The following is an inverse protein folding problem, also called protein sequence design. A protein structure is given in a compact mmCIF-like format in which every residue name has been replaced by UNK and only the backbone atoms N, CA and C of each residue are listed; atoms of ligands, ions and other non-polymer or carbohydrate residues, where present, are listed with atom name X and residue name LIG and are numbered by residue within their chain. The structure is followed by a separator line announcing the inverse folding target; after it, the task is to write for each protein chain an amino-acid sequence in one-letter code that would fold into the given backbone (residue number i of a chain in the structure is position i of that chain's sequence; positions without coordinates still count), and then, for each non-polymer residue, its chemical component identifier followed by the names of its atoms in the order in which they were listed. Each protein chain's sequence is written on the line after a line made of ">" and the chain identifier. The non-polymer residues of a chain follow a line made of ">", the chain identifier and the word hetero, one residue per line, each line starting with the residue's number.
data_IF_734434290454
#
_entry.id   IF_734434290454
#
_cell.length_a   1.000
_cell.length_b   1.000
_cell.length_c   1.000
_cell.angle_alpha   90.00
_cell.angle_beta   90.00
_cell.angle_gamma   90.00
#
_symmetry.space_group_name_H-M   'P 1'
#
loop_
_entity.id
_entity.type
_entity.pdbx_description
1 polymer ?
#
# COMPACT_ATOMS: atom_id res chain seq x y z
N UNK A 1 -0.51 -23.86 13.27
CA UNK A 1 -0.82 -22.78 12.40
C UNK A 1 -0.69 -24.17 10.81
N UNK A 2 -1.89 -23.64 10.17
CA UNK A 2 -2.24 -23.68 8.93
C UNK A 2 -0.72 -22.88 8.22
N UNK A 3 0.47 -23.80 7.39
CA UNK A 3 1.01 -23.49 6.40
C UNK A 3 0.73 -22.31 5.68
N UNK A 4 1.15 -21.12 6.24
CA UNK A 4 0.80 -19.76 4.73
C UNK A 4 1.33 -20.44 3.97
N UNK A 5 1.16 -20.34 2.41
CA UNK A 5 2.07 -20.08 1.39
C UNK A 5 2.95 -18.67 2.38
N UNK A 6 4.05 -19.26 1.53
CA UNK A 6 5.29 -18.04 1.76
C UNK A 6 5.39 -16.78 1.20
N UNK A 7 4.49 -16.79 0.04
CA UNK A 7 4.12 -15.56 -0.74
C UNK A 7 3.37 -15.01 -0.16
N UNK A 8 2.57 -15.11 0.75
CA UNK A 8 1.26 -14.52 1.92
C UNK A 8 2.20 -13.95 3.07
N UNK A 9 2.65 -14.93 3.61
CA UNK A 9 3.43 -14.34 5.00
C UNK A 9 4.64 -12.95 4.47
N UNK A 10 5.17 -13.31 2.70
CA UNK A 10 6.04 -12.26 2.24
C UNK A 10 5.04 -10.81 2.22
N UNK A 11 3.89 -10.96 1.65
CA UNK A 11 3.09 -10.07 1.18
C UNK A 11 2.71 -9.15 2.52
N UNK A 12 2.85 -10.06 3.86
CA UNK A 12 2.44 -9.15 5.27
C UNK A 12 3.35 -8.59 5.36
N UNK A 13 4.26 -8.98 5.32
CA UNK A 13 5.60 -8.29 6.11
C UNK A 13 6.09 -7.05 5.11
N UNK A 14 5.59 -7.37 3.51
CA UNK A 14 5.39 -6.07 2.99
C UNK A 14 4.42 -4.86 3.25
N UNK A 15 3.34 -5.55 3.66
CA UNK A 15 2.01 -4.60 4.27
C UNK A 15 2.27 -4.17 5.09
N UNK A 16 3.52 -4.70 6.53
CA UNK A 16 3.23 -4.01 7.74
C UNK A 16 4.71 -2.88 7.27
N UNK A 17 5.71 -2.70 6.05
CA UNK A 17 5.99 -1.62 6.27
C UNK A 17 5.46 -0.65 4.96
N UNK A 18 4.85 -1.23 4.45
CA UNK A 18 3.96 0.09 3.53
C UNK A 18 2.87 0.86 4.10
N UNK A 19 1.98 -0.01 5.97
CA UNK A 19 1.76 0.57 6.70
C UNK A 19 2.62 1.60 7.31
N UNK A 20 3.82 1.52 8.15
CA UNK A 20 4.58 2.17 8.22
C UNK A 20 4.94 3.57 7.60
N UNK A 21 4.82 3.46 6.38
CA UNK A 21 5.43 4.85 5.45
C UNK A 21 3.97 5.17 5.31
N UNK A 22 2.78 4.78 5.33
CA UNK A 22 1.40 5.80 5.54
C UNK A 22 1.19 5.79 6.65
N UNK A 23 1.44 5.56 7.51
CA UNK A 23 1.56 6.17 9.15
C UNK A 23 2.61 7.58 9.26
N UNK A 24 3.76 7.65 8.60
CA UNK A 24 4.64 8.19 8.50
C UNK A 24 4.16 9.30 7.89
N UNK A 25 3.67 9.76 7.07
CA UNK A 25 2.97 10.23 5.46
C UNK A 25 1.67 11.03 6.70
N UNK A 26 0.40 10.50 6.64
CA UNK A 26 -0.62 10.87 7.44
C UNK A 26 -1.21 10.94 8.57
N UNK A 27 -0.21 10.19 9.57
CA UNK A 27 -0.55 10.22 11.25
C UNK A 27 0.12 11.16 11.79
N UNK A 28 1.03 11.71 11.09
CA UNK A 28 1.72 13.47 11.23
C UNK A 28 0.53 14.45 10.83
N UNK A 29 -0.47 14.57 11.29
CA UNK A 29 -1.69 15.57 10.39
C UNK A 29 -0.55 16.61 9.74
N UNK A 30 -0.60 16.53 8.49
CA UNK A 30 -0.16 17.45 7.06
C UNK A 30 -1.29 18.53 7.26
N UNK A 31 -2.51 18.53 7.67
CA UNK A 31 -3.59 19.58 8.26
C UNK A 31 -2.94 20.52 9.48
N UNK A 32 -1.94 20.13 10.12
CA UNK A 32 -1.05 20.96 11.32
C UNK A 32 0.28 21.47 10.68
N UNK A 33 0.61 20.94 9.40
CA UNK A 33 2.09 21.79 8.97
C UNK A 33 2.05 23.17 8.10
N UNK A 34 1.36 24.33 8.92
CA UNK A 34 1.34 25.48 8.69
C UNK A 34 3.11 25.08 8.80
N UNK A 35 3.44 26.21 8.12
CA UNK A 35 5.12 26.36 7.64
C UNK A 35 5.50 27.19 8.67
N UNK A 36 6.18 27.07 9.91
CA UNK A 36 7.10 27.69 10.98
C UNK A 36 8.33 27.38 10.60
N UNK A 37 9.32 28.41 9.51
CA UNK A 37 10.84 28.00 9.56
C UNK A 37 11.61 27.78 10.50
N UNK A 38 12.12 26.62 10.00
CA UNK A 38 13.62 25.93 10.97
C UNK A 38 12.61 25.05 12.20
N UNK A 39 12.13 24.30 11.94
CA UNK A 39 11.38 23.42 12.90
C UNK A 39 10.94 22.05 12.79
N UNK A 40 10.54 22.34 11.36
CA UNK A 40 9.48 20.80 10.65
C UNK A 40 10.51 19.96 10.19
N UNK A 41 10.87 18.76 10.60
CA UNK A 41 11.03 17.45 10.12
C UNK A 41 10.65 17.70 8.46
N UNK A 42 11.42 18.01 7.23
CA UNK A 42 10.76 17.38 6.08
C UNK A 42 10.40 16.09 6.04
N UNK A 43 9.23 15.87 5.42
CA UNK A 43 9.05 14.60 4.74
C UNK A 43 9.82 14.01 3.78
N UNK A 44 10.85 13.12 3.37
CA UNK A 44 11.67 12.62 2.68
C UNK A 44 10.73 11.88 1.67
N UNK A 45 10.08 12.56 0.89
CA UNK A 45 8.51 12.30 -0.22
C UNK A 45 9.94 11.39 -0.88
N UNK A 46 11.20 11.81 -1.65
CA UNK A 46 11.99 11.06 -2.17
C UNK A 46 12.18 9.32 -1.83
N UNK A 47 12.81 9.25 -0.36
CA UNK A 47 13.01 8.05 -0.14
C UNK A 47 11.78 7.45 0.29
N UNK A 48 10.52 7.88 0.77
CA UNK A 48 9.18 6.96 0.59
C UNK A 48 8.72 6.91 -0.88
N UNK A 49 8.99 7.51 -2.01
CA UNK A 49 8.84 6.98 -3.28
C UNK A 49 9.64 5.84 -3.80
N UNK A 50 11.14 5.57 -3.64
CA UNK A 50 12.21 5.22 -3.54
C UNK A 50 11.58 3.46 -2.95
N UNK A 51 11.13 3.55 -1.55
CA UNK A 51 10.59 2.63 -0.90
C UNK A 51 9.68 2.03 -1.44
N UNK A 52 7.59 2.73 -1.32
CA UNK A 52 7.34 2.34 -2.26
C UNK A 52 7.39 1.74 -3.62
N UNK A 53 8.36 2.23 -4.11
CA UNK A 53 9.18 1.28 -5.56
C UNK A 53 9.37 0.17 -5.38
N UNK A 54 10.49 -0.19 -4.55
CA UNK A 54 10.38 -1.33 -4.07
C UNK A 54 9.69 -2.26 -3.66
N UNK A 55 8.89 -1.78 -2.77
CA UNK A 55 7.93 -2.38 -2.12
C UNK A 55 6.96 -3.17 -3.92
N UNK A 56 6.62 -1.91 -4.24
CA UNK A 56 5.56 -2.84 -5.69
C UNK A 56 6.41 -3.57 -6.71
N UNK A 57 7.71 -3.82 -6.58
CA UNK A 57 8.26 -4.28 -7.52
C UNK A 57 8.30 -6.01 -6.84
N UNK A 58 8.75 -5.35 -5.20
CA UNK A 58 8.19 -7.16 -4.77
C UNK A 58 6.77 -7.67 -4.75
N UNK A 59 5.79 -6.92 -4.32
CA UNK A 59 4.36 -7.23 -4.86
C UNK A 59 3.93 -7.78 -6.32
N UNK A 60 4.84 -7.12 -7.37
CA UNK A 60 4.65 -7.43 -8.63
C UNK A 60 5.27 -8.90 -8.78
N UNK A 61 6.20 -9.26 -7.91
CA UNK A 61 6.51 -10.64 -8.35
C UNK A 61 5.92 -11.52 -7.65
N UNK A 62 5.08 -11.00 -6.56
CA UNK A 62 4.10 -11.74 -5.40
C UNK A 62 3.16 -12.27 -6.12
N UNK A 63 2.66 -11.61 -6.80
CA UNK A 63 1.18 -11.75 -7.46
C UNK A 63 1.38 -12.02 -8.64
N UNK A 64 2.42 -12.72 -9.21
CA UNK A 64 2.48 -13.03 -10.72
C UNK A 64 2.74 -14.51 -10.35
N UNK A 65 3.58 -14.83 -9.04
CA UNK A 65 4.03 -16.08 -8.60
C UNK A 65 2.33 -16.64 -7.86
N UNK A 66 1.62 -16.28 -7.40
CA UNK A 66 -0.05 -16.73 -7.23
C UNK A 66 -0.60 -16.49 -7.90
N UNK A 67 -0.40 -15.72 -8.68
CA UNK A 67 -1.38 -15.68 -10.45
C UNK A 67 -0.89 -17.18 -10.66
N UNK A 68 -0.01 -17.65 -10.82
CA UNK A 68 0.22 -18.78 -12.22
C UNK A 68 0.63 -20.26 -10.85
N UNK A 69 0.47 -20.14 -9.50
CA UNK A 69 0.36 -21.29 -8.51
C UNK A 69 -0.64 -21.80 -8.89
N UNK A 70 -0.85 -23.12 -9.29
CA UNK A 70 -2.27 -24.04 -9.42
C UNK A 70 -2.45 -24.39 -7.45
N UNK A 71 -3.70 -24.09 -7.07
CA UNK A 71 -3.60 -23.99 -5.52
C UNK A 71 -3.44 -22.86 -4.81
N UNK A 72 -3.61 -22.19 -5.60
CA UNK A 72 -3.03 -21.15 -4.71
C UNK A 72 -4.44 -20.48 -3.91
N UNK A 73 -4.34 -19.95 -2.97
CA UNK A 73 -5.60 -19.50 -1.91
C UNK A 73 -6.38 -18.66 -2.79
N UNK A 74 -8.08 -19.35 -2.73
CA UNK A 74 -8.68 -17.71 -3.52
C UNK A 74 -8.70 -16.74 -2.84
N UNK A 75 -8.74 -15.57 -3.83
CA UNK A 75 -8.29 -14.38 -3.50
C UNK A 75 -7.36 -13.87 -2.87
N UNK A 76 -6.13 -14.94 -3.05
CA UNK A 76 -4.71 -14.34 -2.70
C UNK A 76 -4.54 -13.17 -3.56
N UNK A 77 -4.61 -13.90 -4.99
CA UNK A 77 -3.83 -13.35 -6.08
C UNK A 77 -4.57 -11.51 -6.31
N UNK A 78 -5.85 -11.78 -5.94
CA UNK A 78 -6.62 -10.64 -6.18
C UNK A 78 -6.06 -9.68 -5.02
N UNK A 79 -5.66 -10.11 -3.89
CA UNK A 79 -5.73 -9.24 -2.38
C UNK A 79 -4.29 -8.52 -2.93
N UNK A 80 -3.25 -9.16 -2.90
CA UNK A 80 -2.14 -9.27 -3.37
C UNK A 80 -1.63 -8.00 -4.94
N UNK A 81 -2.85 -7.91 -5.59
CA UNK A 81 -2.46 -7.13 -7.08
C UNK A 81 -3.48 -5.38 -6.13
N UNK A 82 -4.31 -6.00 -5.56
CA UNK A 82 -5.21 -4.65 -5.26
C UNK A 82 -4.12 -4.03 -4.21
N UNK A 83 -3.45 -4.14 -3.82
CA UNK A 83 -2.11 -4.18 -2.44
C UNK A 83 -0.87 -3.49 -3.52
N UNK A 84 -1.04 -3.99 -4.34
CA UNK A 84 0.01 -3.58 -5.36
C UNK A 84 -0.60 -2.10 -6.10
N UNK A 85 -1.58 -2.22 -6.30
CA UNK A 85 -2.04 -0.86 -7.05
C UNK A 85 -2.29 0.44 -6.19
N UNK A 86 -2.61 -0.34 -4.70
CA UNK A 86 -2.84 0.73 -3.76
C UNK A 86 -1.05 1.09 -3.13
N UNK A 87 0.05 0.42 -3.01
CA UNK A 87 1.26 1.04 -3.31
C UNK A 87 1.95 1.30 -4.24
N UNK A 88 1.45 1.29 -5.69
CA UNK A 88 1.88 2.49 -6.56
C UNK A 88 1.22 3.98 -6.38
N UNK A 89 -0.09 3.91 -6.33
CA UNK A 89 -0.97 4.73 -6.18
C UNK A 89 -0.13 5.85 -5.04
N UNK A 90 -0.01 6.03 -3.97
CA UNK A 90 1.10 5.93 -2.55
C UNK A 90 2.05 6.95 -3.46
N UNK A 91 2.88 5.59 -4.40
CA UNK A 91 4.00 5.87 -4.49
C UNK A 91 4.10 7.27 -5.50
N UNK A 92 2.85 7.37 -6.33
CA UNK A 92 2.79 8.46 -7.52
C UNK A 92 2.57 9.97 -6.57
N UNK A 93 1.27 9.67 -5.42
CA UNK A 93 1.45 10.94 -4.65
C UNK A 93 3.09 11.55 -4.32
N UNK A 94 3.65 10.33 -3.89
CA UNK A 94 5.07 10.68 -3.37
C UNK A 94 5.90 11.37 -4.45
N UNK A 95 5.69 11.07 -5.19
CA UNK A 95 6.51 10.63 -6.80
C UNK A 95 6.44 12.80 -6.68
N UNK A 96 4.90 12.92 -6.97
CA UNK A 96 4.14 14.48 -7.47
C UNK A 96 5.16 15.15 -5.98
N UNK A 97 4.63 15.13 -4.88
CA UNK A 97 5.25 15.79 -3.85
C UNK A 97 7.00 15.88 -3.37
N UNK A 98 7.46 15.22 -4.29
CA UNK A 98 9.01 15.23 -4.37
C UNK A 98 9.48 16.24 -5.38
N UNK A 99 8.50 16.07 -6.22
CA UNK A 99 8.89 16.67 -7.62
C UNK A 99 8.41 18.60 -7.62
N UNK A 100 7.37 18.38 -6.66
CA UNK A 100 6.81 19.95 -5.95
C UNK A 100 8.21 20.34 -5.41
N UNK A 101 8.72 19.94 -4.33
CA UNK A 101 9.94 20.42 -3.48
C UNK A 101 10.95 20.93 -4.34
N UNK A 102 11.37 19.94 -5.39
CA UNK A 102 12.61 20.77 -6.15
C UNK A 102 12.35 21.94 -6.94
N UNK A 103 11.26 22.44 -6.37
CA UNK A 103 11.33 23.79 -7.12
C UNK A 103 10.17 24.30 -7.89
N UNK A 104 9.27 23.00 -8.42
CA UNK A 104 8.14 23.19 -9.64
C UNK A 104 6.69 23.36 -8.77
N UNK A 105 6.79 24.74 -8.26
CA UNK A 105 5.37 24.49 -7.34
C UNK A 105 4.32 24.75 -8.26
N UNK A 106 4.22 24.75 -9.35
CA UNK A 106 2.86 24.65 -10.31
C UNK A 106 2.72 23.17 -10.59
N UNK A 107 3.38 22.04 -10.17
CA UNK A 107 3.38 21.08 -11.01
C UNK A 107 2.63 20.20 -10.10
N UNK A 108 1.85 20.45 -9.51
CA UNK A 108 0.70 19.42 -8.61
C UNK A 108 -0.42 20.21 -7.87
N UNK A 109 -1.30 20.77 -8.39
CA UNK A 109 -2.48 21.41 -7.65
C UNK A 109 -2.93 21.04 -6.81
N UNK A 110 -3.75 21.48 -5.85
CA UNK A 110 -4.75 20.68 -4.56
C UNK A 110 -5.55 19.94 -5.25
N UNK A 111 -6.52 20.42 -6.15
CA UNK A 111 -7.37 19.55 -7.07
C UNK A 111 -6.68 18.14 -7.72
N UNK A 112 -5.63 18.22 -8.22
CA UNK A 112 -5.29 16.82 -8.76
C UNK A 112 -4.79 15.90 -7.61
N UNK A 113 -4.33 16.16 -6.54
CA UNK A 113 -3.95 16.03 -4.93
C UNK A 113 -5.17 15.46 -4.74
N UNK A 114 -6.33 16.00 -4.36
CA UNK A 114 -7.64 15.97 -3.95
C UNK A 114 -8.09 13.98 -4.88
N UNK A 115 -7.98 14.47 -6.09
CA UNK A 115 -8.29 13.44 -6.98
C UNK A 115 -7.31 12.01 -6.40
N UNK A 116 -5.85 12.12 -6.58
CA UNK A 116 -5.47 11.18 -6.43
C UNK A 116 -5.50 10.63 -5.05
N UNK A 117 -5.55 11.42 -4.03
CA UNK A 117 -6.10 10.85 -2.65
C UNK A 117 -7.61 10.14 -2.76
N UNK A 118 -8.49 10.45 -3.38
CA UNK A 118 -9.67 9.88 -3.73
C UNK A 118 -9.69 8.50 -4.17
N UNK A 119 -9.02 8.16 -5.24
CA UNK A 119 -8.61 7.18 -5.78
C UNK A 119 -7.22 6.15 -5.19
N UNK A 120 -6.67 6.83 -4.55
CA UNK A 120 -5.93 5.93 -3.53
C UNK A 120 -6.71 5.35 -2.22
N UNK A 121 -7.71 6.11 -1.61
CA UNK A 121 -8.80 6.02 -0.73
C UNK A 121 -9.87 4.53 -1.33
N UNK A 122 -10.22 5.02 -2.28
CA UNK A 122 -11.17 3.56 -3.00
C UNK A 122 -10.02 2.57 -3.54
N UNK A 123 -9.11 2.65 -3.27
CA UNK A 123 -8.16 1.02 -3.43
C UNK A 123 -7.70 0.41 -2.72
N UNK A 124 -7.53 1.63 -1.40
CA UNK A 124 -7.43 1.24 0.03
C UNK A 124 -9.01 0.07 0.43
N UNK A 125 -9.90 0.63 0.57
CA UNK A 125 -11.22 0.39 0.40
C UNK A 125 -11.20 -0.62 0.13
N UNK A 126 -10.73 -1.28 -1.77
CA UNK A 126 -11.29 -3.12 -2.24
C UNK A 126 -9.86 -3.66 -1.55
N UNK A 127 -8.76 -3.31 -1.36
CA UNK A 127 -7.70 -3.62 -0.24
C UNK A 127 -8.40 -4.35 0.84
N UNK A 128 -8.77 -3.52 1.52
CA UNK A 128 -9.37 -4.14 3.39
C UNK A 128 -10.86 -5.01 2.48
N UNK A 129 -11.69 -5.04 1.40
CA UNK A 129 -12.65 -5.98 1.43
C UNK A 129 -11.55 -7.45 0.79
N UNK A 130 -10.72 -7.57 0.01
CA UNK A 130 -10.38 -8.28 -0.26
C UNK A 130 -9.63 -9.24 0.96
N UNK A 131 -8.52 -8.23 1.81
CA UNK A 131 -8.11 -8.85 2.80
C UNK A 131 -9.17 -9.08 3.41
N UNK A 132 -10.41 -8.45 3.80
CA UNK A 132 -11.16 -8.91 4.61
C UNK A 132 -11.81 -10.88 4.50
N UNK A 133 -12.39 -10.65 3.20
CA UNK A 133 -12.68 -12.36 2.70
C UNK A 133 -11.50 -12.68 2.60
N UNK A 134 -10.24 -12.92 2.26
CA UNK A 134 -9.14 -13.65 2.38
C UNK A 134 -9.09 -14.30 4.22
N UNK A 135 -9.37 -13.28 5.03
CA UNK A 135 -9.57 -13.60 6.02
C UNK A 135 -10.60 -14.30 6.57
N UNK A 136 -11.89 -14.56 5.81
CA UNK A 136 -12.72 -15.12 6.23
C UNK A 136 -12.79 -16.81 5.61
N UNK A 137 -12.24 -16.96 4.52
CA UNK A 137 -11.50 -18.30 3.70
C UNK A 137 -10.64 -18.89 4.96
N UNK A 138 -9.57 -18.26 5.28
CA UNK A 138 -8.50 -19.01 6.18
C UNK A 138 -9.35 -19.11 7.70
N UNK A 139 -10.73 -18.62 7.90
CA UNK A 139 -10.65 -18.70 9.04
C UNK A 139 -12.11 -19.97 8.99
N UNK A 140 -12.71 -19.76 8.03
CA UNK A 140 -13.44 -20.43 7.34
C UNK A 140 -12.53 -22.48 7.44
N UNK A 141 -11.84 -22.31 6.41
CA UNK A 141 -10.84 -23.46 6.22
C UNK A 141 -10.24 -24.12 8.04
N UNK A 142 -10.45 -23.07 8.75
CA UNK A 142 -9.99 -23.80 10.72
C UNK A 142 -10.85 -24.32 10.91
N UNK A 143 -12.50 -24.15 10.27
CA UNK A 143 -13.55 -24.29 11.04
C UNK A 143 -14.38 -25.26 10.40
N UNK A 144 -13.85 -26.22 9.56
CA UNK A 144 -13.86 -27.79 9.46
C UNK A 144 -13.20 -28.82 9.78
N UNK A 145 -13.32 -29.27 11.63
CA UNK A 145 -13.20 -30.40 11.48
C UNK A 145 -14.08 -31.46 11.11
N UNK A 146 -13.76 -32.54 10.26
CA UNK A 146 -14.35 -33.86 9.96
C UNK A 146 -16.05 -34.31 10.55
N UNK A 147 -16.85 -34.13 9.76
CA UNK A 147 -18.02 -34.80 10.08
C UNK A 147 -18.89 -35.69 8.71
#
# INVERSE_FOLDING_TARGET
>A
MPDLPDELIRANAILDEYVSIHDAIFKFSWRKALPIPGFFKVTDFGAHFRDLGRLASELAVISSVLKAKAGSLEGSHQYTASLLEAVLALREICGQFYEKSQGDLGKYPMAEYNANLKAYEGLMNKCQELGAALNQHLGGEIAQPEG
#
